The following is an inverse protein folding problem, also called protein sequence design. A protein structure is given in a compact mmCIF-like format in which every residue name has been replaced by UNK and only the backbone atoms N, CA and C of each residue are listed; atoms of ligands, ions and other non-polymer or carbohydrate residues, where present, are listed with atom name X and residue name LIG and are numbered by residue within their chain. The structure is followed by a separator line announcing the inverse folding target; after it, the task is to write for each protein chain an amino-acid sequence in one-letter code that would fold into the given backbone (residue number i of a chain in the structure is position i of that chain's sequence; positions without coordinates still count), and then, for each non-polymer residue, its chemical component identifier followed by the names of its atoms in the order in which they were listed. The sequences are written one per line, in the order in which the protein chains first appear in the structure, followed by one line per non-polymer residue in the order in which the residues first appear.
data_IF_621864575366
#
_entry.id   IF_621864575366
#
_cell.length_a   1.000
_cell.length_b   1.000
_cell.length_c   1.000
_cell.angle_alpha   90.00
_cell.angle_beta   90.00
_cell.angle_gamma   90.00
#
_symmetry.space_group_name_H-M   'P 1'
#
loop_
_entity.id
_entity.type
_entity.pdbx_description
1 polymer ?
#
# COMPACT_ATOMS: atom_id res chain seq x y z
N UNK A 1 21.97 2.56 14.55
CA UNK A 1 20.63 1.76 14.28
C UNK A 1 19.52 1.87 12.43
N UNK A 2 19.03 3.07 12.77
CA UNK A 2 18.37 2.91 11.76
C UNK A 2 19.01 2.93 10.25
N UNK A 3 20.48 3.53 9.72
CA UNK A 3 20.92 2.98 8.89
C UNK A 3 20.82 1.03 8.23
N UNK A 4 20.96 0.34 9.31
CA UNK A 4 20.96 -1.10 9.22
C UNK A 4 19.98 -1.55 9.33
N UNK A 5 18.32 -0.81 9.61
CA UNK A 5 17.43 -0.96 9.15
C UNK A 5 17.21 -0.78 7.62
N UNK A 6 17.75 0.71 7.27
CA UNK A 6 17.13 0.95 5.89
C UNK A 6 17.95 -0.07 4.66
N UNK A 7 19.35 -0.54 5.49
CA UNK A 7 20.06 -1.35 4.23
C UNK A 7 19.67 -2.73 4.40
N UNK A 8 18.83 -3.38 5.37
CA UNK A 8 18.17 -4.58 5.00
C UNK A 8 16.85 -4.79 4.09
N UNK A 9 16.14 -3.76 4.85
CA UNK A 9 15.15 -3.08 3.83
C UNK A 9 15.61 -2.97 2.06
N UNK A 10 16.46 -2.65 1.49
CA UNK A 10 16.88 -2.40 0.41
C UNK A 10 17.06 -3.79 -0.34
N UNK A 11 17.77 -4.83 -0.05
CA UNK A 11 17.52 -6.26 -0.13
C UNK A 11 16.91 -6.92 0.56
N UNK A 12 15.39 -7.17 0.35
CA UNK A 12 14.64 -7.71 1.39
C UNK A 12 15.08 -9.56 1.27
N UNK A 13 15.47 -9.64 0.03
CA UNK A 13 16.01 -11.47 -0.20
C UNK A 13 17.26 -11.79 0.28
N UNK A 14 17.99 -11.24 0.67
CA UNK A 14 19.47 -11.49 0.81
C UNK A 14 19.58 -11.42 2.14
N UNK A 15 18.46 -11.11 3.19
CA UNK A 15 18.32 -10.32 4.23
C UNK A 15 17.23 -11.19 4.94
N UNK A 16 17.49 -11.20 6.58
CA UNK A 16 16.59 -11.95 7.33
C UNK A 16 14.86 -11.31 7.48
N UNK A 17 14.69 -9.94 6.61
CA UNK A 17 13.96 -9.28 6.40
C UNK A 17 12.52 -10.54 5.69
N UNK A 18 13.49 -11.21 4.57
CA UNK A 18 12.36 -12.21 3.71
C UNK A 18 11.27 -12.92 4.44
N UNK A 19 12.25 -13.52 5.33
CA UNK A 19 11.52 -14.31 5.93
C UNK A 19 10.23 -14.33 7.11
N UNK A 20 10.59 -13.01 7.89
CA UNK A 20 9.47 -11.99 8.46
C UNK A 20 8.54 -11.53 7.76
N UNK A 21 8.85 -10.83 6.51
CA UNK A 21 7.66 -10.73 5.92
C UNK A 21 6.78 -11.71 5.06
N UNK A 22 7.36 -12.72 4.95
CA UNK A 22 6.45 -14.01 4.92
C UNK A 22 5.63 -14.36 5.55
N UNK A 23 6.11 -14.81 6.69
CA UNK A 23 5.21 -15.25 7.72
C UNK A 23 4.06 -14.03 8.21
N UNK A 24 4.17 -12.69 8.40
CA UNK A 24 3.44 -11.59 8.46
C UNK A 24 2.79 -11.34 7.26
N UNK A 25 3.04 -11.36 5.95
CA UNK A 25 2.17 -11.83 4.40
C UNK A 25 1.06 -12.91 4.66
N UNK A 26 1.32 -13.79 5.07
CA UNK A 26 -0.27 -15.19 5.32
C UNK A 26 -0.84 -14.58 6.56
N UNK A 27 -0.50 -13.69 7.59
CA UNK A 27 -1.11 -13.40 8.73
C UNK A 27 -2.17 -11.96 8.47
N UNK A 28 -1.51 -11.36 7.11
CA UNK A 28 -2.03 -10.58 6.66
C UNK A 28 -3.06 -10.57 5.62
N UNK A 29 -3.22 -11.98 5.12
CA UNK A 29 -3.93 -12.19 3.84
C UNK A 29 -5.85 -12.16 4.41
N UNK A 30 -5.25 -13.06 5.85
CA UNK A 30 -6.51 -13.14 6.77
C UNK A 30 -6.93 -11.88 7.69
N UNK A 31 -6.23 -10.88 7.70
CA UNK A 31 -6.84 -9.98 8.15
C UNK A 31 -7.24 -8.68 6.89
N UNK A 32 -8.75 -7.84 7.41
CA UNK A 32 -9.13 -6.90 6.80
C UNK A 32 -8.16 -6.36 5.77
N UNK A 33 -8.98 -5.54 4.28
CA UNK A 33 -8.06 -4.48 3.78
C UNK A 33 -7.67 -3.37 4.25
N UNK A 34 -8.25 -2.86 5.69
CA UNK A 34 -7.45 -2.04 5.94
C UNK A 34 -7.45 -2.04 7.39
N UNK A 35 -6.34 -1.94 8.08
CA UNK A 35 -5.86 -2.31 9.61
C UNK A 35 -4.95 -1.14 10.20
N UNK A 36 -5.34 -0.33 11.54
CA UNK A 36 -4.90 0.21 12.36
C UNK A 36 -3.52 -0.45 12.71
N UNK A 37 -2.40 0.35 13.02
CA UNK A 37 -1.14 -0.36 13.34
C UNK A 37 -0.59 0.36 14.75
N UNK A 38 -0.47 -0.10 15.28
CA UNK A 38 -0.31 0.05 16.66
C UNK A 38 1.17 1.29 16.38
N UNK A 39 2.43 0.36 16.24
CA UNK A 39 3.52 0.44 15.87
C UNK A 39 4.20 0.30 14.10
N UNK A 40 4.79 1.55 13.62
CA UNK A 40 5.26 1.02 11.80
C UNK A 40 6.27 -0.24 12.16
N UNK A 41 6.13 -1.09 11.11
CA UNK A 41 6.46 -2.05 10.55
C UNK A 41 7.71 -1.49 9.74
N UNK A 42 7.61 -0.29 9.43
CA UNK A 42 9.38 0.32 8.94
C UNK A 42 9.33 1.35 9.41
N UNK A 43 10.07 1.73 10.91
CA UNK A 43 10.83 3.02 11.49
C UNK A 43 11.29 3.84 11.02
N UNK A 44 12.39 3.36 10.37
CA UNK A 44 13.27 4.12 9.36
C UNK A 44 13.11 4.79 8.40
N UNK A 45 11.72 4.26 7.73
CA UNK A 45 11.26 5.22 6.42
C UNK A 45 10.06 6.02 7.01
N UNK A 46 9.55 5.29 8.21
CA UNK A 46 8.14 6.02 8.50
C UNK A 46 8.91 7.45 9.10
N UNK A 47 9.98 7.38 10.15
CA UNK A 47 10.24 8.81 10.62
C UNK A 47 10.93 9.86 9.53
N UNK A 48 11.85 9.09 8.12
CA UNK A 48 11.70 9.81 7.09
C UNK A 48 10.81 10.40 6.54
N UNK A 49 9.70 10.19 6.88
CA UNK A 49 7.94 10.96 5.78
C UNK A 49 7.49 11.70 6.80
N UNK A 50 8.08 11.91 8.17
CA UNK A 50 7.29 12.81 9.25
C UNK A 50 6.49 12.22 10.41
N UNK A 51 6.64 11.02 10.43
CA UNK A 51 6.38 10.40 11.35
C UNK A 51 7.23 10.45 12.91
N UNK A 52 6.32 11.38 13.84
CA UNK A 52 6.61 11.14 14.80
C UNK A 52 5.63 10.29 16.24
N UNK A 53 6.39 9.52 17.78
CA UNK A 53 6.03 8.95 17.78
C UNK A 53 4.88 9.99 19.36
N UNK A 54 4.11 10.67 18.57
CA UNK A 54 2.97 11.57 19.52
C UNK A 54 1.62 11.36 19.44
N UNK A 55 0.77 11.43 20.47
CA UNK A 55 -0.88 11.98 20.28
C UNK A 55 -1.08 12.28 18.85
N UNK A 56 -1.90 11.88 17.99
CA UNK A 56 -2.13 12.38 16.88
C UNK A 56 -1.63 11.47 15.80
N UNK A 57 -0.82 10.85 15.76
CA UNK A 57 -0.33 9.87 14.47
C UNK A 57 -0.74 9.14 14.44
N UNK A 58 -0.84 8.05 13.52
CA UNK A 58 -1.67 6.99 13.55
C UNK A 58 -1.41 6.09 12.26
N UNK A 59 -0.32 5.07 12.54
CA UNK A 59 -0.07 4.49 10.79
C UNK A 59 -1.34 3.08 10.72
N UNK A 60 -1.53 3.37 9.43
CA UNK A 60 -2.79 2.53 8.74
C UNK A 60 -1.97 1.62 7.88
N UNK A 61 -2.00 0.40 7.69
CA UNK A 61 -2.04 -0.75 7.07
C UNK A 61 -3.17 -0.90 5.86
N UNK A 62 -3.01 -0.48 4.20
CA UNK A 62 -3.87 -0.71 3.54
C UNK A 62 -3.50 -1.65 2.23
N UNK A 63 -4.45 -2.80 2.18
CA UNK A 63 -4.29 -3.94 1.12
C UNK A 63 -4.79 -3.39 -0.05
N UNK A 64 -4.07 -3.65 -1.47
CA UNK A 64 -4.82 -3.06 -2.56
C UNK A 64 -4.36 -4.53 -3.35
N UNK A 65 -5.44 -4.78 -4.50
CA UNK A 65 -4.92 -5.37 -5.30
C UNK A 65 -4.02 -5.17 -6.41
N UNK A 66 -3.19 -6.33 -6.87
CA UNK A 66 -2.48 -6.18 -7.76
C UNK A 66 -2.67 -6.05 -9.36
N UNK A 67 -2.02 -5.16 -10.40
CA UNK A 67 -3.06 -5.39 -11.46
C UNK A 67 -3.49 -3.90 -12.45
N UNK A 68 -3.49 -4.25 -13.20
CA UNK A 68 -4.50 -3.34 -14.06
C UNK A 68 -5.90 -2.93 -13.67
N UNK A 69 -6.89 -1.90 -14.29
CA UNK A 69 -8.12 -1.90 -14.11
C UNK A 69 -8.76 -2.68 -15.41
N UNK A 70 -9.72 -3.05 -15.23
CA UNK A 70 -10.92 -3.70 -16.20
C UNK A 70 -11.53 -2.64 -16.88
N UNK A 71 -11.60 -1.96 -17.51
CA UNK A 71 -13.15 -1.51 -17.77
C UNK A 71 -14.24 -2.15 -18.42
N UNK A 72 -14.95 -1.59 -17.89
CA UNK A 72 -16.77 -2.03 -18.21
C UNK A 72 -16.92 -2.28 -19.61
N UNK A 73 -17.32 -3.77 -20.08
CA UNK A 73 -17.14 -4.06 -21.48
C UNK A 73 -18.73 -3.08 -21.95
N UNK A 74 -18.28 -2.43 -23.01
CA UNK A 74 -19.57 -1.77 -23.77
C UNK A 74 -20.83 -2.33 -24.20
N UNK A 75 -21.45 -1.88 -23.79
CA UNK A 75 -22.73 -2.87 -24.48
C UNK A 75 -23.70 -2.81 -26.29
N UNK A 76 -23.10 -1.31 -26.29
CA UNK A 76 -23.63 -0.56 -27.28
C UNK A 76 -22.59 -1.18 -28.25
N UNK A 77 -23.41 -0.80 -29.74
CA UNK A 77 -22.02 -0.57 -30.90
C UNK A 77 -21.19 0.39 -30.72
N UNK A 78 -19.69 0.12 -30.65
CA UNK A 78 -18.83 1.40 -30.50
C UNK A 78 -17.49 1.24 -31.45
N UNK A 79 -16.90 1.93 -32.13
CA UNK A 79 -15.87 1.72 -32.68
C UNK A 79 -14.61 0.85 -32.22
N UNK A 80 -14.25 0.05 -33.04
CA UNK A 80 -13.29 -1.06 -32.71
C UNK A 80 -12.10 -0.37 -31.45
N UNK A 81 -11.53 0.89 -31.99
CA UNK A 81 -10.70 1.09 -30.94
C UNK A 81 -10.86 1.91 -29.55
N UNK A 82 -12.40 1.62 -29.30
CA UNK A 82 -13.28 1.82 -28.12
C UNK A 82 -13.43 0.58 -27.36
N UNK A 83 -13.36 -0.57 -27.84
CA UNK A 83 -13.81 -2.18 -27.49
C UNK A 83 -12.64 -2.61 -26.53
N UNK A 84 -11.78 -1.91 -26.17
CA UNK A 84 -10.74 -2.95 -25.29
C UNK A 84 -10.95 -2.55 -23.72
N UNK A 85 -10.79 -3.71 -23.62
CA UNK A 85 -11.18 -4.11 -22.14
C UNK A 85 -10.08 -4.51 -20.79
N UNK A 86 -9.31 -5.27 -21.43
CA UNK A 86 -8.02 -5.83 -20.44
C UNK A 86 -7.24 -5.26 -19.98
N UNK A 87 -6.27 -4.61 -21.45
CA UNK A 87 -5.20 -3.89 -20.97
C UNK A 87 -5.32 -2.70 -21.06
N UNK A 88 -6.19 -2.13 -19.77
CA UNK A 88 -6.25 -0.72 -19.21
C UNK A 88 -5.28 -0.37 -17.89
N UNK A 89 -4.76 0.45 -17.87
CA UNK A 89 -3.62 1.26 -17.03
C UNK A 89 -4.49 2.21 -16.35
N UNK A 90 -4.63 2.49 -15.25
CA UNK A 90 -5.55 3.28 -14.54
C UNK A 90 -4.07 4.59 -14.35
N UNK A 91 -4.72 5.46 -14.27
CA UNK A 91 -4.09 7.10 -13.82
C UNK A 91 -3.61 7.06 -12.63
N UNK A 92 -3.78 6.63 -11.87
CA UNK A 92 -3.44 6.89 -10.91
C UNK A 92 -2.74 5.49 -10.14
N UNK A 93 -1.16 6.06 -9.12
CA UNK A 93 -0.73 5.42 -8.98
C UNK A 93 -1.35 4.07 -7.99
N UNK A 94 -0.95 3.32 -7.79
CA UNK A 94 -1.76 2.16 -6.62
C UNK A 94 -1.37 2.56 -5.22
N UNK A 95 -0.20 3.71 -4.69
CA UNK A 95 0.03 3.89 -3.52
C UNK A 95 -1.03 5.56 -3.40
N UNK A 96 -1.30 6.13 -4.40
CA UNK A 96 -2.45 6.96 -4.08
C UNK A 96 -3.76 6.22 -3.84
N UNK A 97 -4.59 5.47 -4.52
CA UNK A 97 -5.49 4.78 -4.68
C UNK A 97 -5.27 3.80 -3.01
N UNK A 98 -4.35 3.62 -2.35
CA UNK A 98 -4.48 3.27 -0.98
C UNK A 98 -4.41 4.37 -0.10
N UNK A 99 -3.81 5.56 -0.12
CA UNK A 99 -4.29 7.14 0.62
C UNK A 99 -5.67 7.58 0.89
N UNK A 100 -6.45 7.28 -0.54
CA UNK A 100 -7.29 7.93 -0.92
C UNK A 100 -8.51 6.33 0.23
N UNK A 101 -8.56 5.27 -0.32
CA UNK A 101 -9.12 4.11 0.68
C UNK A 101 -8.67 4.53 2.07
N UNK A 102 -7.87 5.03 2.50
CA UNK A 102 -7.64 5.06 3.81
C UNK A 102 -8.10 6.33 4.69
N UNK A 103 -7.95 7.58 3.64
CA UNK A 103 -8.65 8.97 4.43
C UNK A 103 -10.04 8.78 4.02
N UNK A 104 -10.48 7.84 3.22
CA UNK A 104 -12.30 7.69 3.40
C UNK A 104 -13.01 6.91 4.49
N UNK A 105 -11.95 6.61 5.25
CA UNK A 105 -12.29 4.90 6.34
C UNK A 105 -11.91 6.17 7.62
N UNK A 106 -11.36 7.09 7.22
CA UNK A 106 -10.81 7.96 8.62
C UNK A 106 -11.31 9.52 8.00
N UNK A 107 -12.15 10.01 7.94
CA UNK A 107 -12.46 11.28 7.28
C UNK A 107 -12.17 12.23 8.56
N UNK A 108 -11.91 12.01 9.71
CA UNK A 108 -11.28 12.98 10.89
C UNK A 108 -9.89 12.96 10.59
N UNK A 109 -9.20 12.37 10.41
CA UNK A 109 -7.87 12.60 9.55
C UNK A 109 -7.32 12.54 8.74
N UNK A 110 -6.14 13.19 8.16
CA UNK A 110 -5.68 13.37 7.02
C UNK A 110 -4.54 12.41 6.86
N UNK A 111 -4.14 12.24 5.07
CA UNK A 111 -2.89 11.65 4.95
C UNK A 111 -1.66 12.60 4.66
N UNK A 112 -0.63 12.06 5.75
CA UNK A 112 0.72 12.72 5.64
C UNK A 112 1.25 12.10 4.23
N UNK A 113 1.66 10.96 4.58
CA UNK A 113 2.76 10.18 3.53
C UNK A 113 2.11 8.86 3.95
N UNK A 114 2.63 8.00 2.74
CA UNK A 114 2.82 6.79 2.54
C UNK A 114 3.88 5.86 2.44
N UNK A 115 4.19 4.61 2.62
CA UNK A 115 5.47 3.81 2.06
C UNK A 115 4.75 2.40 2.05
N UNK A 116 5.57 1.98 0.62
CA UNK A 116 5.28 0.60 0.25
C UNK A 116 5.78 -0.55 1.55
N UNK A 117 5.72 -1.51 1.80
CA UNK A 117 5.81 -2.46 2.80
C UNK A 117 6.18 -3.89 2.53
N UNK A 118 5.08 -4.89 1.51
CA UNK A 118 5.43 -5.87 1.16
C UNK A 118 4.01 -6.08 -0.24
N UNK A 119 4.54 -7.08 -1.27
CA UNK A 119 3.65 -8.16 -2.06
C UNK A 119 3.80 -8.77 -2.70
#
# INVERSE_FOLDING_TARGET
MYRHLKEAWKRPKDSFVQDIMRERAITWRKQPSVVRLDTPTRLDRAHSLGYKAKKGFVVVRARIMRGGRRKLRPVLGHRQKRMGVTKYTPGKSRQLMAEERVARKYPNMEVLNSYWVWQ
#
